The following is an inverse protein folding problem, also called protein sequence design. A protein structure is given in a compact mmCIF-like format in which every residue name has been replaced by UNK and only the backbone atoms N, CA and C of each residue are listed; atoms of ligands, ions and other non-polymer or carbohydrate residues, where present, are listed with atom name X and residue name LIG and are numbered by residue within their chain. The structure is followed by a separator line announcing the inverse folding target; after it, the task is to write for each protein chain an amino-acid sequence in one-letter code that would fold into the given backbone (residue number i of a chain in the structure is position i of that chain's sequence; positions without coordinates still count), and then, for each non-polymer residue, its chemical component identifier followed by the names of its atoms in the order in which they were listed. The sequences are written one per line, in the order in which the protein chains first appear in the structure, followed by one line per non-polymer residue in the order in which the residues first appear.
data_IF_897093695780
#
_entry.id   IF_897093695780
#
_cell.length_a   1.000
_cell.length_b   1.000
_cell.length_c   1.000
_cell.angle_alpha   90.00
_cell.angle_beta   90.00
_cell.angle_gamma   90.00
#
_symmetry.space_group_name_H-M   'P 1'
#
loop_
_entity.id
_entity.type
_entity.pdbx_description
1 polymer ?
#
# COMPACT_ATOMS: atom_id res chain seq x y z
N UNK A 1 27.41 -5.77 12.88
CA UNK A 1 27.12 -5.05 11.73
C UNK A 1 26.07 -4.49 11.33
N UNK A 2 25.38 -3.57 11.44
CA UNK A 2 23.88 -2.71 10.81
C UNK A 2 24.38 -3.00 9.33
N UNK A 3 23.46 -3.71 8.93
CA UNK A 3 23.13 -4.62 7.63
C UNK A 3 22.69 -2.52 6.55
N UNK A 4 23.05 -2.94 5.24
CA UNK A 4 22.48 -1.84 4.61
C UNK A 4 20.90 -1.63 4.37
N UNK A 5 20.29 -0.46 4.92
CA UNK A 5 18.94 -0.90 4.61
C UNK A 5 18.53 -0.40 3.59
N UNK A 6 17.88 -1.21 3.09
CA UNK A 6 17.30 -0.92 1.86
C UNK A 6 15.50 0.18 2.11
N UNK A 7 15.29 0.88 1.31
CA UNK A 7 14.13 1.38 0.91
C UNK A 7 12.75 0.96 0.13
N UNK A 8 11.55 1.46 0.32
CA UNK A 8 10.64 0.82 -0.24
C UNK A 8 9.20 2.00 0.05
N UNK A 9 8.80 2.44 -0.93
CA UNK A 9 7.37 3.05 -1.10
C UNK A 9 6.57 2.09 -0.46
N UNK A 10 5.45 2.97 0.04
CA UNK A 10 4.30 2.03 0.84
C UNK A 10 3.19 2.74 1.00
N UNK A 11 2.23 2.77 0.31
CA UNK A 11 1.26 3.72 0.23
C UNK A 11 -0.03 2.71 0.26
N UNK A 12 -1.02 4.00 1.52
CA UNK A 12 -2.41 3.26 2.42
C UNK A 12 -3.15 4.10 1.40
N UNK A 13 -3.89 3.29 0.56
CA UNK A 13 -4.99 3.42 -0.55
C UNK A 13 -6.04 4.91 0.25
N UNK A 14 -7.05 4.84 -0.69
CA UNK A 14 -8.28 6.11 -0.24
C UNK A 14 -9.41 5.37 0.90
N UNK A 15 -9.16 3.90 0.20
CA UNK A 15 -10.69 3.19 1.37
C UNK A 15 -10.01 3.01 2.96
N UNK A 16 -8.41 3.00 3.28
CA UNK A 16 -8.41 2.96 4.45
C UNK A 16 -7.84 3.97 5.25
N UNK A 17 -7.18 4.94 4.05
CA UNK A 17 -7.05 6.21 5.10
C UNK A 17 -7.52 7.45 5.10
N UNK A 18 -9.14 6.99 4.88
CA UNK A 18 -10.13 7.80 5.39
C UNK A 18 -10.47 7.33 6.71
N UNK A 19 -10.11 6.09 7.56
CA UNK A 19 -10.66 5.69 8.62
C UNK A 19 -9.03 5.89 9.10
N UNK A 20 -9.36 7.02 9.92
CA UNK A 20 -8.45 6.95 11.19
C UNK A 20 -7.72 5.87 12.37
N UNK A 21 -8.59 4.97 12.63
CA UNK A 21 -8.38 4.20 13.90
C UNK A 21 -7.89 2.85 12.54
N UNK A 22 -7.77 2.69 11.64
CA UNK A 22 -6.83 1.49 10.43
C UNK A 22 -6.12 2.39 10.29
N UNK A 23 -6.13 3.11 9.88
CA UNK A 23 -4.65 4.25 9.27
C UNK A 23 -3.36 3.84 10.90
N UNK A 24 -4.04 4.11 12.15
CA UNK A 24 -3.54 4.46 13.05
C UNK A 24 -2.90 2.28 13.44
N UNK A 25 -3.70 1.48 13.09
CA UNK A 25 -3.31 -0.08 13.32
C UNK A 25 -2.12 -0.55 12.03
N UNK A 26 -2.10 -0.07 11.13
CA UNK A 26 -1.14 0.02 10.22
C UNK A 26 -0.35 0.31 10.74
N UNK A 27 -0.07 1.77 10.72
CA UNK A 27 1.44 2.07 11.30
C UNK A 27 1.86 1.67 12.79
N UNK A 28 0.93 1.09 13.29
CA UNK A 28 1.56 0.08 14.92
C UNK A 28 1.56 -1.22 14.21
N UNK A 29 1.51 -1.87 12.77
CA UNK A 29 1.98 -3.37 12.57
C UNK A 29 3.32 -2.54 11.80
N UNK A 30 3.56 -1.83 10.76
CA UNK A 30 4.82 -1.09 10.56
C UNK A 30 6.12 -1.24 11.48
N UNK A 31 5.55 -0.22 12.88
CA UNK A 31 6.41 -0.21 13.93
C UNK A 31 6.59 -1.91 14.82
N UNK A 32 5.85 -2.25 14.73
CA UNK A 32 5.55 -3.98 15.26
C UNK A 32 6.92 -4.94 14.12
N UNK A 33 6.68 -4.63 13.03
CA UNK A 33 7.46 -5.77 11.79
C UNK A 33 8.82 -4.96 11.58
N UNK A 34 9.15 -3.96 12.42
CA UNK A 34 10.57 -3.48 12.70
C UNK A 34 10.86 -2.25 11.79
N UNK A 35 10.21 -1.74 10.66
CA UNK A 35 10.17 -1.19 9.93
C UNK A 35 10.82 0.50 10.46
N UNK A 36 11.71 1.19 10.03
CA UNK A 36 11.49 2.64 10.39
C UNK A 36 10.73 3.66 9.22
N UNK A 37 10.25 4.20 9.91
CA UNK A 37 9.26 5.47 8.89
C UNK A 37 10.38 6.47 8.69
N UNK A 38 10.63 6.35 7.54
CA UNK A 38 12.03 7.75 7.07
C UNK A 38 11.53 8.92 7.20
N UNK A 39 9.78 8.81 6.46
CA UNK A 39 9.36 10.22 5.70
C UNK A 39 7.94 9.55 5.56
N UNK A 40 6.89 10.38 5.95
CA UNK A 40 4.96 10.24 5.69
C UNK A 40 5.00 11.28 4.92
N UNK A 41 3.82 11.47 3.97
CA UNK A 41 3.22 12.63 3.69
C UNK A 41 1.52 11.87 3.12
N UNK A 42 0.76 13.02 3.74
CA UNK A 42 -0.71 12.35 2.74
C UNK A 42 -0.58 13.36 1.73
N UNK A 43 -1.21 12.67 0.85
CA UNK A 43 -1.45 13.03 -0.51
C UNK A 43 -2.55 13.22 -1.40
N UNK A 44 -2.91 14.13 -1.96
CA UNK A 44 -3.95 13.81 -3.03
C UNK A 44 -3.74 13.74 -3.94
N UNK A 45 -3.53 12.50 -4.79
CA UNK A 45 -3.12 12.64 -6.15
C UNK A 45 -4.17 13.02 -6.96
N UNK A 46 -3.87 13.74 -8.25
CA UNK A 46 -4.99 14.28 -9.36
C UNK A 46 -4.96 13.40 -10.49
N UNK A 47 -5.95 13.43 -10.90
CA UNK A 47 -6.14 12.07 -11.91
C UNK A 47 -4.53 11.97 -12.96
N UNK A 48 -4.50 13.06 -13.17
CA UNK A 48 -2.88 13.26 -14.61
C UNK A 48 -1.58 12.79 -13.77
N UNK A 49 -1.56 13.03 -12.55
CA UNK A 49 -0.64 12.66 -11.60
C UNK A 49 -0.86 10.80 -11.33
N UNK A 50 -1.59 10.32 -11.06
CA UNK A 50 -2.17 9.14 -10.79
C UNK A 50 -2.29 8.30 -12.18
N UNK A 51 -2.65 8.97 -13.17
CA UNK A 51 -2.12 8.02 -14.32
C UNK A 51 -0.83 7.91 -14.45
N UNK A 52 0.09 9.03 -14.79
CA UNK A 52 1.47 9.06 -14.94
C UNK A 52 2.22 7.80 -13.91
N UNK A 53 1.85 8.05 -12.50
CA UNK A 53 2.33 6.90 -11.52
C UNK A 53 2.07 5.45 -11.97
N UNK A 54 0.66 4.99 -12.51
CA UNK A 54 0.73 3.60 -12.49
C UNK A 54 0.75 3.79 -14.52
N UNK A 55 1.42 4.40 -14.95
CA UNK A 55 1.19 4.23 -16.73
C UNK A 55 2.10 2.39 -16.86
N UNK A 56 2.61 2.24 -16.30
CA UNK A 56 2.94 0.45 -16.58
C UNK A 56 1.80 -0.39 -16.72
N UNK A 57 0.44 0.46 -16.20
CA UNK A 57 -0.70 -0.69 -16.25
C UNK A 57 -1.74 0.16 -17.42
N UNK A 58 -1.23 0.65 -18.15
CA UNK A 58 -2.32 1.15 -19.14
C UNK A 58 -2.19 0.41 -20.04
N UNK A 59 -3.50 0.70 -20.36
CA UNK A 59 -4.01 -0.75 -21.51
C UNK A 59 -4.63 -1.98 -20.56
N UNK A 60 -4.50 -1.96 -19.44
CA UNK A 60 -4.87 -3.53 -18.54
C UNK A 60 -6.61 -2.87 -18.23
N UNK A 61 -7.02 -3.47 -18.69
CA UNK A 61 -9.01 -3.52 -18.04
C UNK A 61 -9.20 -2.95 -17.02
N UNK A 62 -8.35 -2.79 -15.61
CA UNK A 62 -8.83 -2.69 -14.71
C UNK A 62 -7.83 -1.25 -14.57
N UNK A 63 -7.65 -1.05 -15.25
CA UNK A 63 -6.70 0.59 -15.52
C UNK A 63 -7.52 1.90 -14.91
N UNK A 64 -8.42 2.19 -15.79
CA UNK A 64 -9.27 3.25 -15.50
C UNK A 64 -9.90 2.87 -13.87
N UNK A 65 -10.30 2.20 -13.54
CA UNK A 65 -10.94 1.48 -11.81
C UNK A 65 -9.82 2.15 -11.29
N UNK A 66 -9.09 1.53 -11.26
CA UNK A 66 -7.23 1.77 -10.54
C UNK A 66 -7.06 3.17 -10.01
N UNK A 67 -7.34 3.74 -11.23
CA UNK A 67 -6.93 5.65 -11.14
C UNK A 67 -8.36 6.06 -11.08
N UNK A 68 -9.27 6.12 -11.39
CA UNK A 68 -10.45 6.55 -10.54
C UNK A 68 -10.31 6.20 -9.26
N UNK A 69 -10.02 5.21 -8.69
CA UNK A 69 -9.98 4.97 -7.38
C UNK A 69 -8.78 5.81 -6.01
N UNK A 70 -7.98 5.57 -6.70
CA UNK A 70 -6.75 6.19 -6.16
C UNK A 70 -7.05 7.85 -6.42
N UNK A 71 -7.48 8.48 -7.57
CA UNK A 71 -7.98 9.95 -6.74
C UNK A 71 -9.12 10.53 -6.44
N UNK A 72 -10.04 9.24 -5.77
CA UNK A 72 -11.17 9.49 -5.41
C UNK A 72 -10.77 9.93 -3.58
N UNK A 73 -9.54 10.46 -3.11
CA UNK A 73 -9.64 10.67 -1.50
C UNK A 73 -8.00 10.64 -1.13
N UNK A 74 -7.51 11.37 -0.20
CA UNK A 74 -6.16 11.11 0.21
C UNK A 74 -5.55 9.63 0.14
N UNK A 75 -4.38 10.00 0.37
CA UNK A 75 -3.48 8.58 0.26
C UNK A 75 -2.49 8.89 1.03
N UNK A 76 -1.63 7.91 2.46
CA UNK A 76 -0.83 7.73 3.10
C UNK A 76 0.15 7.40 2.31
N UNK A 77 1.37 8.83 1.65
CA UNK A 77 2.88 7.67 1.45
C UNK A 77 3.79 7.93 2.52
N UNK A 78 4.55 6.65 2.56
CA UNK A 78 5.04 6.54 3.39
C UNK A 78 7.08 5.56 3.26
N UNK A 79 8.04 6.60 2.94
CA UNK A 79 9.25 6.05 2.64
C UNK A 79 9.43 4.93 3.95
N UNK A 80 9.45 3.80 4.12
CA UNK A 80 10.08 2.38 5.20
C UNK A 80 11.15 2.09 4.73
N UNK A 81 12.31 1.96 5.77
CA UNK A 81 13.56 1.00 5.96
C UNK A 81 13.70 -0.38 6.66
N UNK A 82 14.40 -1.08 6.12
CA UNK A 82 14.28 -2.23 6.44
C UNK A 82 15.78 -2.86 6.45
N UNK A 83 16.25 -4.08 6.45
CA UNK A 83 17.41 -4.42 5.66
C UNK A 83 16.70 -5.31 4.19
N UNK A 84 15.50 -5.37 4.45
CA UNK A 84 14.84 -6.34 3.24
C UNK A 84 13.22 -5.42 3.08
N UNK A 85 13.23 -3.94 3.01
CA UNK A 85 11.93 -3.26 2.85
C UNK A 85 11.30 -3.68 2.07
N UNK A 86 11.35 -3.81 1.07
CA UNK A 86 10.72 -4.13 -0.72
C UNK A 86 10.04 -5.40 0.18
N UNK A 87 10.94 -6.78 0.09
CA UNK A 87 9.98 -8.13 0.10
C UNK A 87 9.14 -8.54 1.16
N UNK A 88 9.70 -7.55 2.76
CA UNK A 88 8.79 -8.02 3.45
C UNK A 88 7.73 -6.73 4.02
N UNK A 89 7.71 -5.54 3.21
CA UNK A 89 6.58 -4.71 2.92
C UNK A 89 5.60 -5.38 2.35
N UNK A 90 5.97 -6.46 1.17
CA UNK A 90 4.92 -7.34 0.33
C UNK A 90 4.69 -8.40 0.75
N UNK A 91 5.18 -8.93 1.71
CA UNK A 91 4.33 -10.34 2.73
C UNK A 91 3.86 -9.91 3.20
N UNK A 92 4.12 -8.46 4.30
CA UNK A 92 2.99 -7.96 5.42
C UNK A 92 1.54 -7.00 4.35
N UNK A 93 1.78 -6.68 3.26
CA UNK A 93 0.37 -6.62 2.22
C UNK A 93 0.06 -7.94 2.14
N UNK A 94 0.29 -8.56 1.83
CA UNK A 94 -0.24 -10.14 1.35
C UNK A 94 -0.73 -10.21 -0.20
N UNK A 95 -1.08 -11.18 -0.62
CA UNK A 95 -1.46 -11.38 -2.40
C UNK A 95 -2.16 -9.86 -2.58
N UNK A 96 -2.11 -9.59 -3.56
CA UNK A 96 -3.13 -9.00 -4.69
C UNK A 96 -4.46 -9.63 -4.75
N UNK A 97 -4.89 -10.52 -4.93
CA UNK A 97 -5.74 -10.92 -5.60
C UNK A 97 -7.03 -11.29 -4.13
N UNK A 98 -7.91 -10.16 -3.61
CA UNK A 98 -7.96 -10.22 -2.14
C UNK A 98 -9.17 -11.00 -1.82
N UNK A 99 -9.95 -11.62 -2.80
CA UNK A 99 -10.71 -12.94 -2.47
C UNK A 99 -10.22 -13.84 -2.23
N UNK A 100 -8.96 -14.12 -2.86
CA UNK A 100 -8.26 -15.20 -2.14
C UNK A 100 -7.55 -15.11 -0.57
N UNK A 101 -7.19 -13.56 -0.95
CA UNK A 101 -6.42 -13.72 0.61
C UNK A 101 -6.94 -13.62 1.61
N UNK A 102 -8.15 -12.77 1.42
CA UNK A 102 -9.14 -13.65 2.64
C UNK A 102 -8.98 -14.83 3.51
N UNK A 103 -9.01 -15.85 2.48
CA UNK A 103 -8.99 -16.82 3.20
C UNK A 103 -7.45 -17.81 3.30
N UNK A 104 -6.45 -17.58 2.16
CA UNK A 104 -5.24 -17.74 2.48
C UNK A 104 -4.13 -16.86 2.81
N UNK A 105 -4.52 -15.66 3.53
CA UNK A 105 -3.21 -15.12 4.07
C UNK A 105 -4.24 -14.10 5.17
N UNK A 106 -5.31 -14.36 6.03
CA UNK A 106 -6.79 -13.53 6.77
C UNK A 106 -5.61 -12.18 7.25
N UNK A 107 -4.68 -13.17 7.98
CA UNK A 107 -3.78 -11.75 8.52
C UNK A 107 -3.12 -10.66 8.24
N UNK A 108 -3.24 -10.60 7.21
CA UNK A 108 -2.21 -9.82 6.25
C UNK A 108 -2.70 -8.42 6.01
N UNK A 109 -2.33 -7.11 5.68
CA UNK A 109 -3.31 -6.09 5.62
C UNK A 109 -4.22 -6.49 4.52
N UNK A 110 -3.66 -6.88 2.90
CA UNK A 110 -4.89 -7.07 1.90
C UNK A 110 -5.70 -7.67 3.11
N UNK A 111 -5.97 -8.99 2.96
CA UNK A 111 -6.62 -9.80 3.97
C UNK A 111 -7.91 -8.87 5.12
N UNK A 112 -7.15 -8.48 5.64
CA UNK A 112 -8.25 -7.59 7.08
C UNK A 112 -8.42 -6.65 6.23
N UNK A 113 -8.35 -5.75 5.83
CA UNK A 113 -9.08 -4.50 4.69
C UNK A 113 -9.10 -4.20 3.27
N UNK A 114 -8.82 -5.33 2.61
CA UNK A 114 -8.77 -5.50 1.16
C UNK A 114 -10.36 -5.67 1.30
N UNK A 115 -10.29 -4.80 0.01
CA UNK A 115 -12.51 -4.96 -0.74
C UNK A 115 -12.20 -5.60 -1.80
N UNK A 116 -11.68 -5.26 -2.67
CA UNK A 116 -11.68 -5.60 -4.41
C UNK A 116 -9.89 -5.87 -4.65
N UNK A 117 -9.85 -6.67 -5.73
CA UNK A 117 -7.96 -6.31 -6.60
C UNK A 117 -7.79 -4.86 -6.46
N UNK A 118 -8.52 -4.38 -7.32
CA UNK A 118 -8.60 -2.73 -7.51
C UNK A 118 -7.80 -1.97 -6.02
N UNK A 119 -9.21 -2.10 -5.15
CA UNK A 119 -9.40 -1.44 -3.58
C UNK A 119 -9.09 -2.73 -2.62
N UNK A 120 -7.44 -2.98 -2.73
CA UNK A 120 -6.97 -3.67 -1.91
C UNK A 120 -5.56 -3.00 -0.96
N UNK A 121 -6.44 -1.97 -0.32
CA UNK A 121 -5.58 -0.94 0.48
C UNK A 121 -4.52 -0.66 1.01
N UNK A 122 -3.25 -1.56 0.23
CA UNK A 122 -2.45 -1.21 -0.12
C UNK A 122 -1.42 -0.74 -1.14
N UNK A 123 -0.23 -0.43 -1.20
CA UNK A 123 0.76 -0.28 -2.58
C UNK A 123 1.96 -0.35 -1.99
N UNK A 124 2.96 -0.95 -2.85
CA UNK A 124 4.14 -1.18 -2.97
C UNK A 124 5.01 -1.44 -3.93
N UNK A 125 6.36 -0.60 -3.52
CA UNK A 125 7.60 -1.04 -4.87
C UNK A 125 7.68 -2.37 -5.17
N UNK A 126 7.50 -2.96 -6.26
CA UNK A 126 8.20 -3.95 -6.90
C UNK A 126 9.41 -4.69 -6.66
#
# INVERSE_FOLDING_TARGET
MVGRLQLTLALLKPDVTRVPHVVQAIRNKIIQEEFIVVRHKEVRLQREKTEEFYKEHRGKFFYNRLVTFMASGPTQALILAHEDAIRHWRTLMGPTKVYKTKYEAPDTLRGLYGLTDTRNSTHGSG
#
